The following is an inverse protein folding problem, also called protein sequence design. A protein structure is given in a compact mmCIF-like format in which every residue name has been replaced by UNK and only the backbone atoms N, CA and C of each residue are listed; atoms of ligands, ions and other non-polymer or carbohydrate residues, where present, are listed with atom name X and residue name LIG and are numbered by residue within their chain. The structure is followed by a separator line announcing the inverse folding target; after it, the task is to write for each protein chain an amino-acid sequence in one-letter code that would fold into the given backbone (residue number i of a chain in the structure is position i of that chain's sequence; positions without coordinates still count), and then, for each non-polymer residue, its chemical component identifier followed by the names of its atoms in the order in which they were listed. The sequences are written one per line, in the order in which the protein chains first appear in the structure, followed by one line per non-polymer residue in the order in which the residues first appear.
data_IF_407580934757
#
_entry.id   IF_407580934757
#
_cell.length_a   1.000
_cell.length_b   1.000
_cell.length_c   1.000
_cell.angle_alpha   90.00
_cell.angle_beta   90.00
_cell.angle_gamma   90.00
#
_symmetry.space_group_name_H-M   'P 1'
#
loop_
_entity.id
_entity.type
_entity.pdbx_description
1 polymer ?
#
# COMPACT_ATOMS: atom_id res chain seq x y z
N UNK A 1 1.01 4.58 -20.01
CA UNK A 1 0.66 3.51 -19.04
C UNK A 1 -0.37 3.79 -18.16
N UNK A 2 -0.98 3.05 -18.47
CA UNK A 2 -2.60 3.45 -17.60
C UNK A 2 -2.46 2.86 -16.03
N UNK A 3 -2.21 3.86 -15.17
CA UNK A 3 -2.78 3.37 -13.63
C UNK A 3 -3.81 3.76 -13.34
N UNK A 4 -4.69 3.31 -13.16
CA UNK A 4 -5.90 2.67 -12.91
C UNK A 4 -5.78 2.94 -11.26
N UNK A 5 -6.68 3.33 -10.16
CA UNK A 5 -5.65 3.76 -8.69
C UNK A 5 -6.75 3.58 -7.97
N UNK A 6 -6.94 3.01 -6.81
CA UNK A 6 -7.98 3.01 -5.58
C UNK A 6 -9.15 2.82 -6.03
N UNK A 7 -9.95 1.41 -5.73
CA UNK A 7 -11.22 1.17 -5.34
C UNK A 7 -11.81 2.46 -4.76
N UNK A 8 -12.13 3.27 -4.84
CA UNK A 8 -13.00 4.11 -4.13
C UNK A 8 -14.44 3.71 -4.08
N UNK A 9 -14.86 3.06 -2.87
CA UNK A 9 -15.50 2.24 -2.69
C UNK A 9 -16.45 2.77 -1.70
N UNK A 10 -16.62 4.04 -2.31
CA UNK A 10 -17.59 4.80 -1.45
C UNK A 10 -18.61 5.65 -2.14
N UNK A 11 -19.98 4.84 -2.55
CA UNK A 11 -21.04 5.83 -3.62
C UNK A 11 -21.41 7.21 -2.51
N UNK A 12 -21.43 8.26 -3.20
CA UNK A 12 -20.92 9.63 -2.90
C UNK A 12 -19.72 10.62 -3.40
N UNK A 13 -18.96 9.44 -3.45
CA UNK A 13 -17.36 10.34 -3.17
C UNK A 13 -17.64 11.87 -4.48
N UNK A 14 -17.12 12.71 -4.00
CA UNK A 14 -16.99 13.82 -4.28
C UNK A 14 -16.01 13.84 -5.96
N UNK A 15 -16.40 13.56 -6.85
CA UNK A 15 -16.10 13.66 -8.43
C UNK A 15 -14.66 14.63 -8.53
N UNK A 16 -15.05 16.91 -7.94
CA UNK A 16 -14.03 16.91 -8.07
C UNK A 16 -12.31 17.39 -7.02
N UNK A 17 -13.52 16.50 -5.45
CA UNK A 17 -12.01 15.94 -5.02
C UNK A 17 -11.02 14.66 -5.37
N UNK A 18 -11.52 13.83 -6.30
CA UNK A 18 -11.09 13.19 -6.99
C UNK A 18 -9.99 13.52 -7.59
N UNK A 19 -10.75 14.47 -8.59
CA UNK A 19 -9.78 15.05 -9.72
C UNK A 19 -8.87 16.50 -9.05
N UNK A 20 -8.91 16.70 -8.26
CA UNK A 20 -8.11 17.75 -7.54
C UNK A 20 -7.00 16.84 -7.09
N UNK A 21 -7.19 15.71 -6.06
CA UNK A 21 -6.51 15.10 -5.35
C UNK A 21 -5.12 14.32 -6.44
N UNK A 22 -6.13 13.48 -7.83
CA UNK A 22 -5.38 13.05 -8.88
C UNK A 22 -4.28 14.34 -9.45
N UNK A 23 -4.52 15.69 -9.66
CA UNK A 23 -3.43 16.79 -9.84
C UNK A 23 -2.31 16.78 -9.05
N UNK A 24 -2.57 16.55 -7.84
CA UNK A 24 -1.58 17.04 -6.46
C UNK A 24 -0.56 15.72 -7.12
N UNK A 25 -1.21 14.40 -6.58
CA UNK A 25 -0.76 13.37 -6.95
C UNK A 25 0.55 13.67 -8.35
N UNK A 26 -0.08 13.80 -9.30
CA UNK A 26 0.71 13.81 -10.67
C UNK A 26 1.85 14.81 -10.03
N UNK A 27 1.16 16.11 -10.32
CA UNK A 27 2.57 16.75 -9.81
C UNK A 27 3.39 16.49 -8.78
N UNK A 28 2.96 15.39 -7.30
CA UNK A 28 4.51 15.22 -6.68
C UNK A 28 5.33 14.01 -7.16
N UNK A 29 4.51 13.24 -7.71
CA UNK A 29 4.94 11.54 -8.05
C UNK A 29 5.45 11.73 -9.49
N UNK A 30 5.01 12.91 -10.62
CA UNK A 30 5.29 12.75 -11.86
C UNK A 30 6.20 13.83 -12.07
N UNK A 31 6.60 14.81 -10.89
CA UNK A 31 7.48 15.56 -11.50
C UNK A 31 8.69 15.14 -12.48
N UNK A 32 8.62 16.41 -12.98
CA UNK A 32 9.35 16.07 -14.48
C UNK A 32 8.81 15.57 -15.79
N UNK A 33 7.98 14.96 -16.11
CA UNK A 33 7.24 14.10 -16.66
C UNK A 33 6.28 14.80 -17.43
N UNK A 34 6.19 14.96 -18.65
CA UNK A 34 4.62 15.13 -19.16
C UNK A 34 3.30 14.38 -18.84
N UNK A 35 2.44 14.85 -18.35
CA UNK A 35 1.14 13.99 -17.76
C UNK A 35 -0.03 14.49 -18.60
N UNK A 36 -1.21 13.92 -18.86
CA UNK A 36 -2.36 14.46 -19.34
C UNK A 36 -3.59 13.48 -17.94
N UNK A 37 -4.00 13.95 -17.84
CA UNK A 37 -5.22 13.46 -16.60
C UNK A 37 -6.87 13.74 -17.45
N UNK A 38 -7.83 12.59 -17.11
CA UNK A 38 -9.29 12.76 -17.68
C UNK A 38 -9.79 11.76 -16.40
N UNK A 39 -10.93 12.76 -16.05
CA UNK A 39 -12.11 11.89 -14.77
C UNK A 39 -12.91 11.36 -15.62
N UNK A 40 -13.54 10.87 -15.50
CA UNK A 40 -14.65 9.74 -16.14
C UNK A 40 -16.07 9.79 -14.98
N UNK A 41 -16.99 10.36 -14.83
CA UNK A 41 -17.96 10.22 -13.94
C UNK A 41 -19.40 9.58 -14.81
N UNK A 42 -19.06 9.05 -15.72
CA UNK A 42 -20.51 7.84 -16.29
C UNK A 42 -19.93 6.61 -15.94
N UNK A 43 -19.38 6.02 -15.00
CA UNK A 43 -19.59 4.77 -14.52
C UNK A 43 -19.67 4.98 -12.97
N UNK A 44 -20.47 4.04 -12.06
CA UNK A 44 -20.34 3.92 -10.86
C UNK A 44 -19.82 4.40 -9.71
N UNK A 45 -18.40 4.46 -10.36
CA UNK A 45 -17.31 5.16 -9.26
C UNK A 45 -16.43 6.37 -10.03
N UNK A 46 -16.72 7.35 -9.74
CA UNK A 46 -15.86 8.53 -10.41
C UNK A 46 -14.34 7.94 -10.34
N UNK A 47 -13.49 7.78 -11.53
CA UNK A 47 -12.04 7.88 -11.31
C UNK A 47 -11.79 8.37 -12.52
N UNK A 48 -10.09 8.46 -12.52
CA UNK A 48 -8.88 9.49 -13.13
C UNK A 48 -8.74 8.45 -14.16
N UNK A 49 -8.19 8.92 -15.07
CA UNK A 49 -6.76 8.37 -15.98
C UNK A 49 -6.08 9.23 -16.20
N UNK A 50 -4.92 8.84 -15.72
CA UNK A 50 -3.41 9.57 -16.20
C UNK A 50 -2.19 8.77 -16.95
N UNK A 51 -2.17 9.57 -18.46
CA UNK A 51 -1.42 8.65 -19.33
C UNK A 51 0.15 10.02 -19.13
N UNK A 52 0.86 9.15 -18.57
CA UNK A 52 2.64 10.33 -18.88
C UNK A 52 3.37 9.85 -19.85
N UNK A 53 4.28 10.97 -20.07
CA UNK A 53 5.35 10.62 -21.30
C UNK A 53 6.26 9.61 -20.14
N UNK A 54 6.94 8.62 -21.15
CA UNK A 54 7.46 7.78 -20.42
C UNK A 54 9.26 8.17 -19.99
N UNK A 55 9.46 9.31 -21.00
CA UNK A 55 10.71 10.26 -20.98
C UNK A 55 10.79 11.38 -21.03
N UNK A 56 11.45 11.85 -19.70
CA UNK A 56 11.36 12.76 -19.33
C UNK A 56 11.70 13.96 -19.93
N UNK A 57 11.61 15.06 -20.95
CA UNK A 57 11.48 16.20 -21.96
C UNK A 57 12.79 16.62 -20.90
N UNK A 58 13.02 17.26 -19.85
CA UNK A 58 13.98 18.05 -18.67
C UNK A 58 15.13 17.00 -18.26
N UNK A 59 14.92 15.76 -18.22
CA UNK A 59 16.37 15.19 -17.66
C UNK A 59 16.51 13.85 -18.75
N UNK A 60 15.62 13.60 -19.42
CA UNK A 60 15.96 12.25 -20.94
C UNK A 60 15.52 11.26 -20.30
N UNK A 61 15.17 11.62 -18.70
CA UNK A 61 15.42 9.96 -18.12
C UNK A 61 14.09 8.87 -17.94
N UNK A 62 14.07 7.78 -18.14
CA UNK A 62 12.80 7.14 -18.41
C UNK A 62 11.85 6.49 -17.29
N UNK A 63 10.96 6.91 -17.33
CA UNK A 63 9.31 6.57 -15.89
C UNK A 63 9.40 5.33 -16.31
N UNK A 64 10.26 4.37 -14.92
CA UNK A 64 10.45 2.72 -14.53
C UNK A 64 10.15 2.43 -13.55
N UNK A 65 8.66 2.55 -12.93
CA UNK A 65 8.45 2.56 -11.88
C UNK A 65 8.40 0.95 -11.48
N UNK A 66 9.31 0.48 -10.53
CA UNK A 66 9.26 -0.48 -9.73
C UNK A 66 8.23 -0.53 -8.40
N UNK A 67 7.79 -2.21 -7.99
CA UNK A 67 7.03 -2.55 -6.86
C UNK A 67 6.44 -1.53 -5.80
N UNK A 68 7.79 -0.76 -5.28
CA UNK A 68 8.03 0.25 -4.45
C UNK A 68 7.62 1.55 -4.93
N UNK A 69 7.58 1.93 -6.02
CA UNK A 69 7.02 2.96 -6.09
C UNK A 69 5.67 2.83 -7.05
N UNK A 70 5.16 1.32 -7.20
CA UNK A 70 3.67 1.11 -7.45
C UNK A 70 3.17 1.37 -6.33
N UNK A 71 3.65 1.19 -4.62
CA UNK A 71 3.06 1.13 -3.42
C UNK A 71 3.17 2.67 -2.74
N UNK A 72 4.43 3.10 -3.10
CA UNK A 72 4.51 4.65 -2.57
C UNK A 72 3.49 5.38 -3.22
N UNK A 73 3.10 5.12 -4.56
CA UNK A 73 2.10 5.90 -5.26
C UNK A 73 0.78 5.66 -4.83
N UNK A 74 0.73 4.41 -4.15
CA UNK A 74 -0.97 3.98 -3.43
C UNK A 74 -1.17 4.92 -2.48
N UNK A 75 -0.22 4.91 -2.11
CA UNK A 75 -0.03 5.53 0.03
C UNK A 75 -0.19 7.34 -0.31
N UNK A 76 0.74 7.90 -1.62
CA UNK A 76 0.45 8.90 -1.84
C UNK A 76 -1.19 9.65 -2.57
N UNK A 77 -1.78 9.10 -3.26
CA UNK A 77 -2.90 9.18 -3.62
C UNK A 77 -4.21 9.30 -2.59
N UNK A 78 -3.93 7.59 -1.71
CA UNK A 78 -5.04 7.84 -0.57
C UNK A 78 -4.61 8.98 0.13
N UNK A 79 -3.18 9.22 0.57
CA UNK A 79 -3.01 10.86 1.17
C UNK A 79 -3.40 11.69 0.68
N UNK A 80 -3.45 12.21 -0.76
CA UNK A 80 -4.24 13.01 -1.19
C UNK A 80 -6.02 12.55 -1.60
N UNK A 81 -6.52 12.09 -1.37
CA UNK A 81 -7.93 11.93 -1.04
C UNK A 81 -8.18 12.03 0.33
N UNK A 82 -7.52 11.83 1.71
CA UNK A 82 -8.19 11.76 2.77
C UNK A 82 -8.06 13.65 3.37
N UNK A 83 -6.97 13.76 2.72
CA UNK A 83 -6.68 15.59 2.84
C UNK A 83 -8.12 16.14 2.32
N UNK A 84 -8.80 15.54 1.60
CA UNK A 84 -10.02 16.02 1.11
C UNK A 84 -11.11 15.74 1.47
N UNK A 85 -10.98 15.16 2.21
CA UNK A 85 -12.09 14.38 3.34
C UNK A 85 -12.69 13.17 2.69
N UNK A 86 -11.86 12.42 1.56
CA UNK A 86 -12.23 11.38 0.93
C UNK A 86 -11.85 10.05 1.41
N UNK A 87 -12.60 9.16 2.13
CA UNK A 87 -11.69 8.00 3.14
C UNK A 87 -11.20 7.46 2.05
N UNK A 88 -9.65 6.79 2.16
CA UNK A 88 -8.78 6.14 1.54
C UNK A 88 -7.81 5.37 2.11
N UNK A 89 -8.14 4.41 1.75
CA UNK A 89 -6.94 3.07 2.37
C UNK A 89 -6.04 2.94 1.35
N UNK A 90 -4.71 3.35 1.21
CA UNK A 90 -3.81 2.59 0.43
C UNK A 90 -2.94 0.54 1.18
N UNK A 91 -3.25 0.72 1.97
CA UNK A 91 -2.35 -0.58 2.36
C UNK A 91 -2.33 -1.83 1.53
N UNK A 92 -1.11 -2.59 2.11
CA UNK A 92 -1.40 -4.06 0.88
C UNK A 92 -2.59 -4.80 1.91
N UNK A 93 -2.79 -5.78 0.67
CA UNK A 93 -3.35 -6.86 1.19
C UNK A 93 -3.06 -8.04 2.33
N UNK A 94 -1.42 -8.04 2.24
CA UNK A 94 -0.47 -9.17 3.67
C UNK A 94 -0.88 -7.91 4.71
N UNK A 95 -0.97 -6.89 4.69
CA UNK A 95 -0.49 -6.25 5.67
C UNK A 95 -2.14 -6.32 6.43
N UNK A 96 -3.41 -6.26 5.63
CA UNK A 96 -4.89 -6.44 6.28
C UNK A 96 -4.94 -7.72 6.62
N UNK A 97 -3.95 -8.96 6.62
CA UNK A 97 -3.81 -10.39 7.14
C UNK A 97 -4.82 -11.20 6.24
N UNK A 98 -5.54 -10.43 4.77
CA UNK A 98 -6.21 -11.50 3.96
C UNK A 98 -5.81 -11.63 3.15
N UNK A 99 -4.81 -13.26 3.44
CA UNK A 99 -3.97 -14.05 2.14
C UNK A 99 -4.87 -14.48 1.00
N UNK A 100 -6.45 -14.50 1.32
CA UNK A 100 -7.12 -15.58 0.23
C UNK A 100 -7.03 -14.36 -0.98
N UNK A 101 -6.23 -14.42 -1.97
CA UNK A 101 -6.57 -14.17 -2.82
C UNK A 101 -7.94 -14.60 -4.16
N UNK A 102 -8.76 -13.69 -4.53
CA UNK A 102 -9.76 -14.40 -5.32
C UNK A 102 -8.96 -15.06 -6.00
N UNK A 103 -10.27 -16.20 -7.22
CA UNK A 103 -9.95 -16.85 -7.96
C UNK A 103 -9.39 -16.08 -9.26
N UNK A 104 -8.32 -16.85 -9.76
CA UNK A 104 -7.68 -15.95 -11.37
C UNK A 104 -9.19 -15.16 -12.24
N UNK A 105 -8.91 -14.03 -12.68
CA UNK A 105 -9.86 -13.64 -14.00
C UNK A 105 -10.36 -15.17 -15.42
N UNK A 106 -9.39 -15.47 -15.40
CA UNK A 106 -9.62 -16.44 -16.12
C UNK A 106 -9.99 -17.91 -15.65
N UNK A 107 -10.12 -17.96 -14.27
CA UNK A 107 -10.28 -19.42 -13.83
C UNK A 107 -11.99 -18.90 -13.72
N UNK A 108 -12.66 -17.68 -13.43
CA UNK A 108 -13.76 -16.86 -13.16
C UNK A 108 -14.25 -17.25 -13.87
N UNK A 109 -13.97 -16.49 -15.26
CA UNK A 109 -14.57 -16.80 -17.01
C UNK A 109 -14.45 -18.37 -17.12
N UNK A 110 -13.71 -18.86 -16.61
CA UNK A 110 -13.81 -20.34 -17.39
C UNK A 110 -15.11 -21.36 -16.62
N UNK A 111 -15.07 -21.29 -15.12
CA UNK A 111 -15.99 -21.45 -14.57
C UNK A 111 -17.90 -20.65 -14.95
N UNK A 112 -17.70 -19.43 -15.13
CA UNK A 112 -18.94 -18.74 -15.47
C UNK A 112 -19.35 -18.95 -17.29
N UNK A 113 -18.13 -19.52 -17.99
CA UNK A 113 -18.44 -19.78 -19.19
C UNK A 113 -18.34 -21.28 -19.31
N UNK A 114 -17.82 -22.27 -18.86
CA UNK A 114 -18.28 -23.67 -19.09
C UNK A 114 -18.42 -25.04 -17.85
N UNK A 115 -18.74 -23.98 -16.34
CA UNK A 115 -19.35 -25.04 -15.77
C UNK A 115 -18.20 -25.97 -15.09
N UNK A 116 -16.91 -25.57 -15.29
CA UNK A 116 -15.59 -26.06 -15.01
C UNK A 116 -15.23 -25.62 -13.30
N UNK A 117 -15.05 -26.81 -12.54
CA UNK A 117 -14.52 -26.37 -10.88
C UNK A 117 -13.45 -26.17 -10.54
N UNK A 118 -12.88 -24.96 -10.64
CA UNK A 118 -11.66 -24.48 -10.27
C UNK A 118 -11.39 -24.75 -8.74
N UNK A 119 -9.95 -25.57 -8.66
CA UNK A 119 -9.39 -25.73 -7.79
C UNK A 119 -8.74 -24.11 -7.42
N UNK A 120 -9.13 -23.93 -5.53
CA UNK A 120 -8.57 -22.97 -4.88
C UNK A 120 -7.13 -22.68 -4.91
N UNK A 121 -6.56 -21.42 -5.68
CA UNK A 121 -4.94 -21.50 -5.26
C UNK A 121 -4.72 -21.64 -3.56
N UNK A 122 -3.87 -23.09 -3.27
CA UNK A 122 -3.09 -23.34 -2.21
C UNK A 122 -1.88 -22.63 -2.64
N UNK A 123 -0.97 -21.55 -2.15
CA UNK A 123 -0.52 -21.30 -2.45
C UNK A 123 0.52 -21.98 -1.34
N UNK A 124 1.78 -21.86 -1.64
CA UNK A 124 3.10 -22.77 -0.45
C UNK A 124 3.21 -22.31 0.08
N UNK A 125 2.63 -22.99 1.66
CA UNK A 125 3.02 -22.08 2.96
C UNK A 125 4.19 -21.18 3.19
N UNK A 126 4.99 -21.55 2.67
CA UNK A 126 5.98 -20.59 3.18
C UNK A 126 5.87 -18.94 2.52
N UNK A 127 5.20 -18.57 1.43
CA UNK A 127 4.70 -17.29 0.84
C UNK A 127 3.83 -16.77 2.10
N UNK A 128 3.25 -17.75 2.62
CA UNK A 128 1.94 -17.44 3.37
C UNK A 128 2.78 -17.07 5.07
N UNK A 129 3.81 -17.67 5.33
CA UNK A 129 4.87 -17.57 6.60
C UNK A 129 5.77 -16.11 6.25
N UNK A 130 6.28 -15.95 5.02
CA UNK A 130 7.27 -14.34 4.90
C UNK A 130 6.01 -13.29 4.93
N UNK A 131 4.43 -13.55 4.30
CA UNK A 131 3.67 -12.64 4.33
C UNK A 131 3.05 -12.20 6.05
N UNK A 132 3.17 -13.21 6.70
CA UNK A 132 2.46 -13.48 8.44
C UNK A 132 3.54 -12.84 8.97
N UNK A 133 5.14 -13.49 8.91
CA UNK A 133 6.51 -12.20 9.58
C UNK A 133 6.19 -11.29 9.69
N UNK A 134 5.92 -10.76 8.08
CA UNK A 134 6.01 -8.71 7.63
C UNK A 134 4.96 -8.32 8.55
N UNK A 135 3.47 -8.72 8.27
CA UNK A 135 2.51 -8.60 9.02
C UNK A 135 2.63 -8.39 10.44
N UNK A 136 3.15 -9.57 11.19
CA UNK A 136 3.63 -9.27 12.78
C UNK A 136 4.56 -8.19 12.96
N UNK A 137 5.65 -7.80 12.40
CA UNK A 137 6.83 -6.86 11.99
C UNK A 137 5.64 -5.71 12.36
N UNK A 138 5.04 -5.25 11.55
CA UNK A 138 3.79 -3.90 10.94
C UNK A 138 3.49 -3.79 11.97
N UNK A 139 2.76 -4.81 13.03
CA UNK A 139 2.00 -4.41 13.84
C UNK A 139 2.39 -4.22 15.13
N UNK A 140 3.54 -4.65 15.31
CA UNK A 140 4.15 -4.59 16.73
C UNK A 140 4.86 -3.13 16.99
N UNK A 141 5.39 -3.00 15.67
CA UNK A 141 6.17 -1.34 15.19
C UNK A 141 4.57 -0.18 15.65
N UNK A 142 3.76 -0.63 15.03
CA UNK A 142 2.21 0.26 15.50
C UNK A 142 2.06 -0.11 17.02
N UNK A 143 2.02 -0.99 17.53
CA UNK A 143 1.67 -1.18 19.12
C UNK A 143 2.83 -0.33 19.33
N UNK A 144 3.88 0.02 19.28
CA UNK A 144 4.90 0.54 19.85
C UNK A 144 4.64 1.63 19.86
N UNK A 145 4.34 2.27 18.93
CA UNK A 145 4.06 3.29 18.56
C UNK A 145 2.53 4.31 19.03
N UNK A 146 1.86 3.66 19.39
CA UNK A 146 0.53 3.40 20.28
C UNK A 146 0.79 3.74 21.57
N UNK A 147 1.81 2.85 22.17
CA UNK A 147 2.26 2.58 23.43
C UNK A 147 2.70 4.10 24.04
N UNK A 148 3.53 4.60 23.20
CA UNK A 148 4.53 6.03 23.56
C UNK A 148 3.52 7.00 23.44
N UNK A 149 2.60 7.06 22.98
CA UNK A 149 1.85 8.73 23.01
C UNK A 149 1.37 9.06 24.04
N UNK A 150 1.15 8.20 24.78
CA UNK A 150 0.97 8.68 26.42
C UNK A 150 -1.24 8.40 26.78
N UNK A 151 -1.71 8.86 25.30
CA UNK A 151 -3.26 9.05 25.30
C UNK A 151 -4.05 7.85 25.71
N UNK A 152 -5.08 7.82 26.88
CA UNK A 152 -5.92 6.59 27.02
C UNK A 152 -6.23 5.69 26.22
N UNK A 153 -6.91 6.14 24.59
CA UNK A 153 -7.58 5.50 23.45
C UNK A 153 -6.17 5.22 22.44
N UNK A 154 -4.97 5.53 23.07
CA UNK A 154 -3.88 4.65 22.44
C UNK A 154 -3.81 3.33 22.31
N UNK A 155 -3.36 3.70 23.93
CA UNK A 155 -3.21 2.48 24.47
C UNK A 155 -3.86 1.57 24.96
N UNK A 156 -5.35 1.86 24.45
CA UNK A 156 -6.24 0.87 24.23
C UNK A 156 -6.06 0.45 22.94
N UNK A 157 -6.04 1.16 22.36
CA UNK A 157 -5.90 0.86 20.45
C UNK A 157 -4.59 -0.13 20.19
N UNK A 158 -3.36 0.12 21.17
CA UNK A 158 -2.22 -0.39 21.51
C UNK A 158 -2.46 -2.30 21.48
N UNK A 159 -3.53 -2.39 23.03
CA UNK A 159 -3.87 -3.51 23.33
C UNK A 159 -4.91 -4.35 22.62
N UNK A 160 -5.80 -3.96 21.64
CA UNK A 160 -6.55 -4.33 20.61
C UNK A 160 -5.26 -4.78 19.41
N UNK A 161 -4.50 -3.88 19.20
CA UNK A 161 -3.86 -4.40 18.28
C UNK A 161 -2.47 -6.17 18.48
N UNK A 162 -2.84 -6.43 20.02
CA UNK A 162 -1.54 -7.19 20.62
C UNK A 162 -2.71 -8.58 20.94
N UNK A 163 -3.71 -8.15 20.91
CA UNK A 163 -4.95 -9.14 21.28
C UNK A 163 -5.24 -9.25 19.69
N UNK A 164 -5.54 -8.70 18.74
CA UNK A 164 -5.55 -9.22 17.18
C UNK A 164 -4.01 -10.45 16.66
N UNK A 165 -3.19 -10.05 16.71
CA UNK A 165 -2.04 -10.60 16.63
C UNK A 165 -1.96 -11.96 17.28
N UNK A 166 -2.42 -12.02 19.00
CA UNK A 166 -2.45 -13.45 19.35
C UNK A 166 -3.94 -14.33 18.91
N UNK A 167 -4.56 -13.95 18.73
CA UNK A 167 -5.81 -14.51 17.50
C UNK A 167 -5.39 -14.94 16.25
N UNK A 168 -4.62 -14.27 15.89
CA UNK A 168 -3.72 -14.82 14.71
C UNK A 168 -2.84 -15.94 14.50
N UNK A 169 -2.08 -15.52 15.59
CA UNK A 169 -0.75 -16.65 15.67
C UNK A 169 -1.79 -18.07 16.07
N UNK A 170 -2.24 -18.06 17.23
CA UNK A 170 -3.35 -19.31 17.08
C UNK A 170 -4.05 -19.98 16.11
N UNK A 171 -4.40 -19.23 15.26
CA UNK A 171 -4.97 -19.51 13.94
C UNK A 171 -3.83 -20.27 12.98
N UNK A 172 -3.17 -19.85 13.52
CA UNK A 172 -1.57 -20.06 12.40
C UNK A 172 -1.51 -21.56 12.70
N UNK A 173 -1.29 -21.56 14.63
CA UNK A 173 -0.46 -22.96 15.37
C UNK A 173 -1.30 -23.99 15.17
N UNK A 174 -2.79 -23.80 15.01
CA UNK A 174 -3.55 -25.12 14.61
C UNK A 174 -3.58 -25.61 13.12
N UNK A 175 -2.80 -24.99 12.15
CA UNK A 175 -2.60 -25.11 10.48
C UNK A 175 -0.86 -25.92 10.76
N UNK A 176 -0.49 -27.18 11.12
CA UNK A 176 0.55 -28.14 10.98
C UNK A 176 1.90 -27.65 10.87
N UNK A 177 2.55 -27.51 12.37
CA UNK A 177 3.95 -27.37 12.69
C UNK A 177 4.64 -28.45 11.79
N UNK A 178 6.01 -27.41 11.30
CA UNK A 178 7.60 -27.47 11.00
C UNK A 178 7.95 -26.60 11.32
N UNK A 179 8.91 -26.39 12.16
CA UNK A 179 9.95 -25.60 12.83
C UNK A 179 10.86 -25.04 11.65
N UNK A 180 11.28 -24.39 11.62
CA UNK A 180 12.47 -23.91 10.71
C UNK A 180 13.41 -22.50 11.34
N UNK A 181 14.04 -22.86 11.91
CA UNK A 181 14.77 -21.42 13.02
C UNK A 181 15.27 -20.43 11.93
N UNK A 182 14.67 -19.32 12.30
CA UNK A 182 14.53 -17.79 11.46
C UNK A 182 16.71 -18.17 11.34
N UNK A 183 17.58 -18.03 10.18
CA UNK A 183 18.61 -17.05 9.74
C UNK A 183 17.93 -16.16 8.69
N UNK A 184 18.72 -14.44 8.90
CA UNK A 184 18.62 -13.64 8.39
C UNK A 184 17.38 -12.79 9.55
N UNK A 185 17.92 -12.12 10.37
CA UNK A 185 17.42 -10.37 10.72
C UNK A 185 17.67 -9.73 10.28
N UNK A 186 16.86 -8.79 10.05
CA UNK A 186 17.10 -7.50 8.67
C UNK A 186 17.47 -6.62 9.22
N UNK A 187 18.75 -5.94 8.97
CA UNK A 187 19.73 -5.07 9.67
C UNK A 187 18.81 -3.56 9.65
N UNK A 188 19.15 -3.40 10.98
CA UNK A 188 18.36 -2.12 11.53
C UNK A 188 19.24 -0.93 10.71
N UNK A 189 17.55 -0.20 10.22
CA UNK A 189 17.57 1.49 9.73
C UNK A 189 17.90 2.08 10.59
N UNK A 190 19.39 2.93 11.04
CA UNK A 190 19.51 3.54 12.30
C UNK A 190 18.54 5.36 11.61
N UNK A 191 17.90 5.90 12.07
CA UNK A 191 17.17 7.05 11.89
C UNK A 191 18.20 8.04 12.77
N UNK A 192 19.04 8.98 11.79
CA UNK A 192 19.79 10.15 12.27
C UNK A 192 19.30 11.16 11.76
N UNK A 193 18.27 11.94 11.58
CA UNK A 193 17.52 13.51 11.47
C UNK A 193 18.91 14.79 12.25
N UNK A 194 19.39 15.49 11.10
CA UNK A 194 19.84 17.05 11.32
C UNK A 194 20.34 16.82 12.34
N UNK A 195 21.72 17.48 11.92
CA UNK A 195 22.72 18.63 12.51
C UNK A 195 22.99 19.55 11.43
N UNK A 196 21.97 20.68 11.07
CA UNK A 196 22.99 21.96 10.96
C UNK A 196 24.08 22.14 10.02
N UNK A 197 23.60 23.23 8.72
CA UNK A 197 24.65 24.18 8.07
C UNK A 197 24.84 24.83 9.61
N UNK A 198 26.44 25.19 9.49
CA UNK A 198 27.42 26.43 9.64
C UNK A 198 28.37 26.40 8.87
N UNK A 199 28.88 27.71 8.15
CA UNK A 199 30.20 27.59 7.59
C UNK A 199 31.23 27.09 6.72
N UNK A 200 30.90 27.70 5.66
CA UNK A 200 32.40 27.74 4.86
C UNK A 200 32.30 28.93 3.95
N UNK A 201 33.47 29.82 4.42
CA UNK A 201 34.07 30.78 3.89
C UNK A 201 34.32 30.56 2.79
N UNK A 202 34.39 32.03 1.94
CA UNK A 202 35.78 33.16 1.90
C UNK A 202 36.31 32.08 1.26
N UNK A 203 37.15 32.76 0.47
CA UNK A 203 38.58 33.22 -0.30
C UNK A 203 38.79 31.82 -1.44
N UNK A 204 38.73 32.09 -2.70
CA UNK A 204 39.49 32.42 -3.26
C UNK A 204 38.68 32.50 -5.29
#
# INVERSE_FOLDING_TARGET
MSVSYCSINAPGTDPQGVKDAAREFAKTELAGHQYVFVRHDDEKHPHVHIAVKAVSDRTGERLNPRKADLQRWRETFAEKLNERGIDANATPTWARGNFNRGRRTRSYHAIKNKGELDKPRIKAPEHEEKNNIRMKALYEDVAKALAVTGSNNDKKMALDTVSFLKERTTLASSGNSKSIEPKDTPKKINAELGKNQTDKDKER
#
